data_IF_103250301779
#
_entry.id   IF_103250301779
#
_cell.length_a   1.000
_cell.length_b   1.000
_cell.length_c   1.000
_cell.angle_alpha   90.00
_cell.angle_beta   90.00
_cell.angle_gamma   90.00
#
_symmetry.space_group_name_H-M   'P 1'
#
loop_
_entity.id
_entity.type
_entity.pdbx_description
1 polymer ?
#
# COMPACT_ATOMS: atom_id res chain seq x y z
N UNK A 1 -25.89 -44.87 19.36
CA UNK A 1 -25.25 -45.24 18.20
C UNK A 1 -25.50 -44.00 17.03
N UNK A 2 -24.53 -43.24 16.81
CA UNK A 2 -24.29 -42.25 16.12
C UNK A 2 -23.37 -42.52 14.59
N UNK A 3 -24.57 -42.40 13.34
CA UNK A 3 -23.88 -42.98 12.32
C UNK A 3 -22.93 -41.62 11.46
N UNK A 4 -21.71 -41.66 11.49
CA UNK A 4 -20.41 -40.95 10.91
C UNK A 4 -21.44 -40.61 9.14
N UNK A 5 -21.45 -39.45 9.12
CA UNK A 5 -21.54 -39.27 7.66
C UNK A 5 -20.12 -38.41 6.91
N UNK A 6 -19.42 -40.20 6.23
CA UNK A 6 -17.75 -39.21 5.97
C UNK A 6 -18.25 -39.38 3.91
N UNK A 7 -17.72 -37.62 4.55
CA UNK A 7 -18.13 -36.95 3.11
C UNK A 7 -16.91 -37.24 2.16
N UNK A 8 -16.25 -38.30 1.32
CA UNK A 8 -15.70 -39.02 0.06
C UNK A 8 -15.45 -37.61 -1.27
N UNK A 9 -14.99 -37.06 -1.02
CA UNK A 9 -14.09 -35.99 -1.80
C UNK A 9 -14.29 -36.78 -3.33
N UNK A 10 -14.95 -37.30 -4.59
CA UNK A 10 -14.23 -38.02 -5.64
C UNK A 10 -13.60 -36.52 -6.14
N UNK A 11 -11.61 -37.62 -6.38
CA UNK A 11 -10.82 -37.04 -6.59
C UNK A 11 -11.06 -37.09 -8.27
N UNK A 12 -11.89 -36.39 -8.98
CA UNK A 12 -11.85 -36.36 -10.11
C UNK A 12 -11.16 -34.60 -10.80
N UNK A 13 -10.22 -34.40 -10.66
CA UNK A 13 -9.46 -33.38 -11.09
C UNK A 13 -10.03 -33.04 -12.10
N UNK A 14 -11.36 -31.63 -12.63
CA UNK A 14 -11.81 -31.09 -13.66
C UNK A 14 -10.56 -30.13 -13.27
N UNK A 15 -9.41 -30.53 -14.48
CA UNK A 15 -8.61 -29.28 -15.09
C UNK A 15 -9.35 -28.05 -15.96
N UNK A 16 -9.98 -27.04 -15.39
CA UNK A 16 -10.66 -26.15 -15.89
C UNK A 16 -9.42 -25.72 -16.35
N UNK A 17 -8.81 -25.23 -17.39
CA UNK A 17 -7.78 -24.17 -17.91
C UNK A 17 -7.70 -23.15 -17.64
N UNK A 18 -8.42 -22.69 -16.32
CA UNK A 18 -8.76 -20.87 -16.41
C UNK A 18 -7.77 -20.29 -16.64
N UNK A 19 -7.54 -19.99 -17.80
CA UNK A 19 -6.56 -18.63 -17.73
C UNK A 19 -6.63 -17.37 -16.78
N UNK A 20 -6.16 -17.54 -15.30
CA UNK A 20 -5.88 -17.01 -14.47
C UNK A 20 -5.67 -15.54 -14.74
N UNK A 21 -6.36 -14.76 -15.58
CA UNK A 21 -5.60 -13.03 -15.88
C UNK A 21 -4.59 -13.14 -15.13
N UNK A 22 -3.26 -12.95 -15.27
CA UNK A 22 -2.18 -12.70 -14.30
C UNK A 22 -2.96 -11.30 -13.86
N UNK A 23 -3.38 -11.45 -13.24
CA UNK A 23 -2.91 -9.80 -12.80
C UNK A 23 -1.56 -9.43 -12.45
N UNK A 24 -0.73 -9.28 -13.17
CA UNK A 24 0.33 -8.25 -12.66
C UNK A 24 0.05 -6.82 -11.43
N UNK A 25 -0.29 -7.17 -10.62
CA UNK A 25 -0.14 -6.27 -9.66
C UNK A 25 1.26 -5.71 -10.23
N UNK A 26 1.30 -4.65 -11.04
CA UNK A 26 2.15 -3.34 -10.86
C UNK A 26 1.75 -2.70 -9.96
N UNK A 27 2.86 -2.94 -8.23
CA UNK A 27 2.87 -2.00 -7.33
C UNK A 27 3.03 -0.41 -8.33
N UNK A 28 1.51 0.21 -7.69
CA UNK A 28 2.41 1.58 -8.76
C UNK A 28 2.77 2.54 -6.90
N UNK A 29 3.50 3.84 -7.13
CA UNK A 29 3.61 4.23 -6.21
C UNK A 29 2.70 5.59 -6.81
N UNK A 30 2.22 6.44 -6.24
CA UNK A 30 1.89 7.58 -6.33
C UNK A 30 2.41 8.63 -5.27
N UNK A 31 2.41 10.04 -5.37
CA UNK A 31 2.98 11.27 -4.21
C UNK A 31 1.54 11.57 -3.81
N UNK A 32 1.50 11.68 -3.05
CA UNK A 32 -0.03 12.51 -2.41
C UNK A 32 0.11 13.30 -1.05
N UNK A 33 -0.76 13.70 -0.45
CA UNK A 33 -0.76 14.43 1.24
C UNK A 33 -1.62 13.61 1.84
N UNK A 34 -0.78 12.90 3.42
CA UNK A 34 -1.53 12.60 4.22
C UNK A 34 -1.66 13.78 5.19
N UNK A 35 -2.84 14.23 5.64
CA UNK A 35 -3.14 14.99 6.61
C UNK A 35 -4.06 14.50 7.81
N UNK A 36 -3.75 14.94 9.19
CA UNK A 36 -4.22 15.07 10.12
C UNK A 36 -4.96 16.39 10.20
N UNK A 37 -6.88 16.07 10.09
CA UNK A 37 -7.46 16.83 10.14
C UNK A 37 -7.39 18.04 11.67
N UNK A 38 -7.17 17.45 12.64
CA UNK A 38 -7.47 17.70 13.82
C UNK A 38 -6.54 18.90 13.98
N UNK A 39 -5.12 18.33 13.99
CA UNK A 39 -4.21 19.23 13.95
C UNK A 39 -3.65 19.98 12.50
N UNK A 40 -3.95 19.92 11.91
CA UNK A 40 -3.92 20.83 10.42
C UNK A 40 -2.39 20.63 10.02
N UNK A 41 -1.87 19.73 10.32
CA UNK A 41 -0.65 19.00 9.87
C UNK A 41 -0.75 18.57 8.31
N UNK A 42 0.09 18.39 7.46
CA UNK A 42 0.10 18.02 6.57
C UNK A 42 1.26 17.15 5.74
N UNK A 43 1.84 16.45 5.05
CA UNK A 43 2.91 16.23 5.31
C UNK A 43 2.59 15.30 3.86
N UNK A 44 3.72 15.47 2.53
CA UNK A 44 3.71 14.86 1.13
C UNK A 44 4.94 13.73 1.54
N UNK A 45 3.74 12.50 0.76
CA UNK A 45 4.42 11.51 0.91
C UNK A 45 3.94 10.51 -0.31
N UNK A 46 4.73 9.56 -0.35
CA UNK A 46 4.71 8.48 -1.17
C UNK A 46 4.13 7.22 -0.83
N UNK A 47 3.06 6.96 -1.94
CA UNK A 47 1.89 5.54 -1.29
C UNK A 47 2.50 4.60 -2.25
N UNK A 48 2.42 3.75 -1.83
CA UNK A 48 2.49 1.92 -2.32
C UNK A 48 0.96 1.45 -2.76
N UNK A 49 0.54 1.61 -3.56
CA UNK A 49 -0.66 0.55 -3.84
C UNK A 49 -0.51 -0.53 -4.22
N UNK A 50 -1.21 -1.35 -3.15
CA UNK A 50 -1.29 -2.49 -3.34
C UNK A 50 -2.67 -3.07 -3.04
N UNK A 51 -2.81 -4.01 -3.87
CA UNK A 51 -4.28 -4.31 -4.23
C UNK A 51 -4.36 -6.02 -3.40
N UNK A 52 -3.16 -6.39 -2.73
CA UNK A 52 -3.09 -7.71 -1.76
C UNK A 52 -2.92 -7.20 -1.21
N UNK A 53 -2.94 -6.08 -0.33
CA UNK A 53 -3.33 -5.51 0.95
C UNK A 53 -4.54 -5.36 1.68
N UNK A 54 -4.71 -5.84 2.67
CA UNK A 54 -6.16 -5.88 3.44
C UNK A 54 -6.00 -4.92 3.99
N UNK A 55 -4.99 -3.87 4.43
CA UNK A 55 -5.14 -3.58 5.33
C UNK A 55 -4.24 -2.03 5.20
N UNK A 56 -4.54 -0.48 5.16
CA UNK A 56 -3.53 0.40 4.95
C UNK A 56 -2.63 0.38 5.89
N UNK A 57 -1.15 0.51 5.43
CA UNK A 57 -0.09 0.74 6.40
C UNK A 57 0.55 2.14 6.54
N UNK A 58 0.97 3.15 8.05
CA UNK A 58 1.79 4.55 7.83
C UNK A 58 2.42 4.03 8.51
N UNK A 59 3.87 4.46 8.38
CA UNK A 59 5.35 4.75 8.63
C UNK A 59 5.11 5.49 9.84
N UNK A 60 6.12 4.89 11.11
CA UNK A 60 5.33 5.41 12.44
C UNK A 60 6.01 6.57 12.24
N UNK A 61 7.18 6.97 11.87
CA UNK A 61 7.68 8.51 11.68
C UNK A 61 6.77 9.19 11.00
N UNK A 62 6.22 8.92 9.90
CA UNK A 62 4.95 10.16 9.41
C UNK A 62 3.90 9.87 10.42
N UNK A 63 3.27 9.14 11.07
CA UNK A 63 2.48 9.02 12.17
C UNK A 63 2.63 10.25 13.30
N UNK A 64 3.76 9.94 13.33
CA UNK A 64 4.35 10.66 14.58
C UNK A 64 4.05 12.09 14.31
N UNK A 65 4.72 12.55 12.48
CA UNK A 65 5.31 13.84 12.69
C UNK A 65 3.91 14.66 12.46
N UNK A 66 2.56 13.81 11.99
CA UNK A 66 1.88 14.40 11.42
C UNK A 66 0.73 14.38 13.00
N UNK A 67 1.28 13.99 14.00
CA UNK A 67 0.83 13.84 15.43
C UNK A 67 -0.33 13.13 15.59
N UNK A 68 -0.50 11.85 14.64
CA UNK A 68 -1.58 10.94 14.60
C UNK A 68 -1.32 9.92 15.66
N UNK A 69 -2.49 10.04 16.54
CA UNK A 69 -3.02 9.29 17.83
C UNK A 69 -4.28 8.41 17.40
N UNK A 70 -4.55 7.43 17.94
CA UNK A 70 -5.19 6.16 17.77
C UNK A 70 -5.11 4.89 18.71
N UNK A 71 -6.28 4.26 18.64
CA UNK A 71 -6.61 2.85 19.20
C UNK A 71 -5.91 1.80 19.33
N UNK A 72 -5.35 1.54 20.13
CA UNK A 72 -4.57 0.41 20.51
C UNK A 72 -5.68 -1.08 20.15
N UNK A 73 -4.89 -2.07 19.65
CA UNK A 73 -6.02 -2.94 19.12
C UNK A 73 -5.17 -4.41 18.90
N UNK A 74 -5.50 -5.78 18.89
CA UNK A 74 -4.91 -6.81 18.53
C UNK A 74 -5.29 -6.99 17.50
N UNK A 75 -4.03 -7.10 15.56
CA UNK A 75 -4.07 -7.92 14.76
C UNK A 75 -3.71 -9.33 14.50
N UNK A 76 -4.89 -10.10 14.48
CA UNK A 76 -4.64 -11.56 14.51
C UNK A 76 -4.33 -12.09 12.67
N UNK A 77 -3.12 -12.66 12.78
CA UNK A 77 -2.71 -12.39 11.56
C UNK A 77 -2.56 -14.40 11.40
N UNK A 78 -3.74 -14.90 10.25
CA UNK A 78 -3.52 -16.33 9.57
C UNK A 78 -2.03 -16.60 9.00
N UNK A 79 -1.43 -17.39 9.30
CA UNK A 79 -0.34 -17.77 8.61
C UNK A 79 -0.07 -19.05 8.01
N UNK A 80 0.54 -19.26 7.03
CA UNK A 80 0.53 -20.77 6.04
C UNK A 80 0.61 -21.68 7.44
N UNK A 81 -0.13 -22.88 7.23
CA UNK A 81 -0.33 -23.74 7.86
C UNK A 81 -1.08 -24.05 9.08
N UNK A 82 -1.75 -22.86 9.35
CA UNK A 82 -3.02 -22.94 9.66
C UNK A 82 -2.58 -22.24 11.74
N UNK A 83 -1.48 -22.25 11.68
CA UNK A 83 -1.12 -21.43 12.89
C UNK A 83 -1.50 -19.69 12.35
N UNK A 84 -1.76 -19.28 13.82
CA UNK A 84 -2.44 -17.74 13.78
C UNK A 84 -1.16 -16.71 15.09
N UNK A 85 -1.40 -15.96 14.98
CA UNK A 85 -0.07 -14.39 16.07
C UNK A 85 -0.99 -13.59 15.48
N UNK A 86 -0.91 -13.06 16.89
CA UNK A 86 -1.61 -12.01 17.24
C UNK A 86 -0.40 -11.10 17.81
N UNK A 87 -0.32 -9.84 17.23
CA UNK A 87 -0.12 -8.40 17.65
C UNK A 87 -0.52 -7.29 17.97
N UNK A 88 0.13 -6.37 19.21
CA UNK A 88 -0.67 -5.41 19.56
C UNK A 88 -0.06 -4.36 18.16
N UNK A 89 -1.26 -3.86 17.81
CA UNK A 89 -1.25 -2.46 16.55
C UNK A 89 -2.04 -1.42 17.14
N UNK A 90 -1.65 -0.05 16.44
CA UNK A 90 -2.10 1.08 16.47
C UNK A 90 -2.83 1.31 15.35
N UNK A 91 -3.72 1.86 15.29
CA UNK A 91 -4.94 2.03 14.25
C UNK A 91 -5.05 3.32 14.79
N UNK A 92 -4.90 4.32 13.81
CA UNK A 92 -5.14 6.06 13.43
C UNK A 92 -5.85 6.25 12.20
N UNK A 93 -6.45 7.34 12.20
CA UNK A 93 -7.57 7.93 11.27
C UNK A 93 -6.46 9.09 10.38
N UNK A 94 -6.68 9.17 9.33
CA UNK A 94 -5.91 10.48 8.46
C UNK A 94 -7.02 10.72 7.14
N UNK A 95 -6.20 12.09 6.83
CA UNK A 95 -6.75 12.09 5.47
C UNK A 95 -5.81 12.15 4.32
N UNK A 96 -6.26 11.54 3.16
CA UNK A 96 -5.31 11.33 2.07
C UNK A 96 -5.85 12.61 0.79
N UNK A 97 -5.05 13.37 0.31
CA UNK A 97 -5.49 14.43 -0.32
C UNK A 97 -4.46 13.85 -1.66
N UNK A 98 -4.85 14.08 -2.93
CA UNK A 98 -3.90 14.42 -4.31
C UNK A 98 -3.08 15.61 -4.55
N UNK A 99 -2.53 15.20 -4.86
CA UNK A 99 -1.07 16.56 -5.35
C UNK A 99 -2.01 17.61 -5.80
N UNK A 100 -2.79 17.46 -6.83
CA UNK A 100 -3.60 18.67 -7.43
C UNK A 100 -4.88 19.40 -5.92
N UNK A 101 -4.79 18.67 -4.81
CA UNK A 101 -5.91 18.86 -4.03
C UNK A 101 -7.53 18.53 -4.44
N UNK A 102 -7.61 17.94 -5.16
CA UNK A 102 -9.29 17.75 -5.73
C UNK A 102 -9.72 17.39 -5.18
N UNK A 103 -9.09 15.43 -4.92
CA UNK A 103 -9.32 14.15 -4.32
C UNK A 103 -8.98 14.21 -2.75
N UNK A 104 -10.08 14.18 -1.99
CA UNK A 104 -9.66 14.11 -0.37
C UNK A 104 -10.44 13.42 0.15
N UNK A 105 -10.05 12.17 0.57
CA UNK A 105 -10.51 11.39 1.46
C UNK A 105 -9.43 10.82 2.66
N UNK A 106 -10.99 10.77 3.47
CA UNK A 106 -10.70 10.14 5.02
C UNK A 106 -10.21 8.04 4.69
N UNK A 107 -9.35 7.77 5.40
CA UNK A 107 -8.97 6.96 5.55
C UNK A 107 -8.58 6.19 7.30
N UNK A 108 -8.27 4.81 7.85
CA UNK A 108 -7.63 4.01 8.80
C UNK A 108 -6.90 3.69 8.31
N UNK A 109 -5.87 3.25 8.87
CA UNK A 109 -4.30 2.56 8.72
C UNK A 109 -4.03 2.24 10.20
N UNK A 110 -2.99 0.97 10.11
CA UNK A 110 -2.42 0.96 10.91
C UNK A 110 -0.63 1.38 11.01
N UNK A 111 0.04 1.86 12.04
CA UNK A 111 0.80 2.31 12.32
C UNK A 111 2.34 1.22 11.99
N UNK A 112 3.20 0.67 11.40
CA UNK A 112 3.92 0.45 11.76
C UNK A 112 5.12 1.07 11.24
N UNK A 113 6.51 0.01 11.66
CA UNK A 113 7.86 0.58 11.97
C UNK A 113 8.34 0.78 10.73
N UNK A 114 7.81 0.33 9.42
CA UNK A 114 8.81 0.36 7.65
C UNK A 114 7.60 -0.05 6.47
N UNK A 115 7.02 0.67 5.71
CA UNK A 115 6.10 0.00 4.88
C UNK A 115 6.81 -1.28 4.27
N UNK A 116 8.03 -0.54 3.75
CA UNK A 116 8.93 -1.24 2.69
C UNK A 116 10.22 -0.68 2.20
N UNK A 117 11.25 -1.40 1.65
CA UNK A 117 12.06 -0.64 1.12
C UNK A 117 12.26 0.93 0.15
N UNK A 118 13.15 1.82 0.60
CA UNK A 118 12.80 2.73 -0.13
C UNK A 118 13.17 2.53 -1.69
N UNK A 119 12.67 3.20 -2.88
CA UNK A 119 13.51 3.11 -4.21
C UNK A 119 14.51 3.45 -4.39
N UNK A 120 15.03 3.04 -4.67
CA UNK A 120 16.64 3.26 -5.17
C UNK A 120 17.17 4.39 -6.13
N UNK A 121 18.24 5.22 -5.95
CA UNK A 121 18.59 6.52 -7.00
C UNK A 121 18.58 5.63 -8.30
N UNK A 122 17.64 6.91 -9.26
CA UNK A 122 17.78 5.93 -10.76
C UNK A 122 18.94 7.28 -11.66
N UNK A 123 20.19 6.52 -11.72
CA UNK A 123 21.11 6.84 -12.67
C UNK A 123 20.92 6.91 -14.24
N UNK A 124 19.30 7.69 -14.15
CA UNK A 124 19.42 8.27 -15.57
C UNK A 124 19.76 9.61 -15.61
N UNK A 125 20.26 10.07 -17.10
CA UNK A 125 20.51 11.00 -17.54
C UNK A 125 19.66 11.46 -18.71
N UNK A 126 18.95 12.72 -18.83
CA UNK A 126 18.06 12.19 -20.14
C UNK A 126 19.16 13.88 -21.27
N UNK A 127 19.88 13.91 -20.32
CA UNK A 127 20.79 15.27 -21.38
C UNK A 127 22.18 14.16 -22.07
N UNK A 128 22.27 12.91 -21.83
CA UNK A 128 23.24 12.46 -22.39
C UNK A 128 22.66 11.14 -23.71
N UNK A 129 21.42 11.81 -24.01
CA UNK A 129 20.79 10.80 -24.57
C UNK A 129 19.88 11.63 -26.11
N UNK A 130 20.78 12.23 -27.26
CA UNK A 130 20.42 13.06 -28.16
C UNK A 130 18.41 13.00 -28.64
N UNK A 131 17.95 11.94 -28.51
CA UNK A 131 16.47 11.32 -28.57
C UNK A 131 15.79 11.75 -27.29
N UNK A 132 15.71 12.14 -26.39
CA UNK A 132 15.32 12.58 -25.23
C UNK A 132 14.98 14.08 -25.51
N UNK A 133 15.70 14.90 -26.03
CA UNK A 133 15.70 16.60 -25.98
C UNK A 133 14.62 17.07 -26.32
N UNK A 134 13.27 16.87 -26.75
CA UNK A 134 12.66 17.14 -26.88
C UNK A 134 11.45 16.32 -26.42
N UNK A 135 11.48 15.95 -25.43
CA UNK A 135 10.89 14.70 -24.38
C UNK A 135 10.75 15.94 -22.76
N UNK A 136 9.83 15.98 -22.26
CA UNK A 136 9.42 16.38 -21.29
C UNK A 136 9.40 15.75 -20.49
N UNK A 137 10.20 15.32 -19.29
CA UNK A 137 9.99 13.70 -18.10
C UNK A 137 8.88 14.81 -16.93
N UNK A 138 8.30 13.60 -16.73
CA UNK A 138 7.27 13.90 -15.47
C UNK A 138 7.74 13.91 -14.05
N UNK A 139 9.46 13.51 -14.21
CA UNK A 139 10.45 13.71 -12.66
C UNK A 139 11.68 14.05 -13.51
N UNK A 140 12.45 14.74 -12.13
CA UNK A 140 13.52 15.39 -12.63
C UNK A 140 14.72 13.90 -12.74
N UNK A 141 15.41 14.13 -13.29
CA UNK A 141 16.92 12.76 -13.20
C UNK A 141 18.27 13.51 -13.17
N UNK A 142 19.32 13.20 -12.97
CA UNK A 142 18.99 11.74 -12.29
C UNK A 142 18.35 11.70 -10.72
N UNK A 143 18.16 11.10 -10.05
CA UNK A 143 17.14 10.95 -8.85
C UNK A 143 18.59 11.07 -7.62
N UNK A 144 19.25 11.57 -7.41
CA UNK A 144 20.42 11.45 -6.30
C UNK A 144 20.04 10.68 -4.97
N UNK A 145 18.92 11.05 -4.49
CA UNK A 145 18.31 10.08 -3.08
C UNK A 145 17.32 8.91 -3.38
N UNK A 146 17.52 7.66 -2.23
CA UNK A 146 16.59 6.98 -2.05
C UNK A 146 14.91 7.56 -1.99
N UNK A 147 14.42 7.09 -2.62
CA UNK A 147 13.08 7.60 -1.88
C UNK A 147 11.44 6.42 -1.27
N UNK A 148 11.26 7.25 0.00
CA UNK A 148 11.53 6.34 0.96
C UNK A 148 9.82 5.78 0.74
N UNK A 149 8.91 5.10 0.77
CA UNK A 149 7.57 4.36 0.96
C UNK A 149 6.96 4.55 2.34
N UNK A 150 6.21 6.15 2.60
CA UNK A 150 6.12 5.88 4.04
C UNK A 150 3.95 5.79 4.27
N UNK A 151 3.51 4.82 3.26
CA UNK A 151 2.61 4.79 3.31
C UNK A 151 1.92 3.78 2.16
N UNK A 152 1.13 2.45 2.78
CA UNK A 152 0.69 1.58 1.61
C UNK A 152 -0.95 1.86 1.68
N UNK A 153 -1.46 1.91 0.59
CA UNK A 153 -2.90 1.97 0.26
C UNK A 153 -3.39 0.12 0.31
N UNK A 154 -4.27 -0.37 0.66
CA UNK A 154 -5.25 -1.22 0.07
C UNK A 154 -6.31 -0.86 -0.81
N UNK A 155 -6.69 -1.56 -1.42
CA UNK A 155 -7.94 -2.43 -1.89
C UNK A 155 -8.92 -2.02 -0.81
N UNK A 156 -10.41 -1.25 -0.84
CA UNK A 156 -10.86 -0.58 -2.36
C UNK A 156 -9.98 0.75 -2.37
N UNK A 157 -9.14 1.40 -1.24
CA UNK A 157 -9.16 2.77 -1.52
C UNK A 157 -8.47 3.17 -2.67
N UNK A 158 -7.72 2.81 -3.57
CA UNK A 158 -7.80 3.58 -4.76
C UNK A 158 -8.25 2.72 -5.75
N UNK A 159 -8.83 1.93 -5.93
CA UNK A 159 -9.81 1.77 -7.59
C UNK A 159 -11.37 2.05 -7.54
N UNK A 160 -11.76 2.93 -6.32
CA UNK A 160 -13.12 3.38 -6.14
C UNK A 160 -13.54 4.32 -7.13
N UNK A 161 -12.45 5.07 -7.99
CA UNK A 161 -12.65 6.41 -8.64
C UNK A 161 -12.46 5.68 -10.67
N UNK A 162 -11.87 4.54 -10.71
CA UNK A 162 -12.12 4.54 -12.31
C UNK A 162 -13.18 4.77 -13.02
#
# INVERSE_FOLDING_TARGET
>A
MAHSWDFAINDEAVVYSATVPHYKGLCGTVECYLRNPAAQQEVKVRALLDSGANVPLIEQQTAKHLGLTGRKQFLCLNVARGSSSTKEVQEVSFQIRSMDGYITTEMAGIVTGKVGNPFQPIDFDPRKRSYLNNIELADKFPTPNPRPIQVLLSEPYFSQYR
#
